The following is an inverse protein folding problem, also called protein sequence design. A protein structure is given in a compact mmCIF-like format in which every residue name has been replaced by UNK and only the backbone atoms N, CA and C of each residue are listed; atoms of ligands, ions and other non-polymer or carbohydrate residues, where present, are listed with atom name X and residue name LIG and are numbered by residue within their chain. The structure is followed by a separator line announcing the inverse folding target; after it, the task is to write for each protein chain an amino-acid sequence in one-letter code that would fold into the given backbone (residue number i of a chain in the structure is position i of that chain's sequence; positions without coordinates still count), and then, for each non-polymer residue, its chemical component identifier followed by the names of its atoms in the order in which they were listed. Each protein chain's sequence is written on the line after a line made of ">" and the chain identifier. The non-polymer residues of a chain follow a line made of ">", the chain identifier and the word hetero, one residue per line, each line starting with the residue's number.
data_IF_199123228345
#
_entry.id   IF_199123228345
#
_cell.length_a   1.000
_cell.length_b   1.000
_cell.length_c   1.000
_cell.angle_alpha   90.00
_cell.angle_beta   90.00
_cell.angle_gamma   90.00
#
_symmetry.space_group_name_H-M   'P 1'
#
loop_
_entity.id
_entity.type
_entity.pdbx_description
1 polymer ?
#
# COMPACT_ATOMS: atom_id res chain seq x y z
N UNK A 1 -3.56 -15.84 5.24
CA UNK A 1 -4.23 -14.94 5.52
C UNK A 1 -3.89 -13.91 4.82
N UNK A 2 -5.20 -13.29 4.57
CA UNK A 2 -5.51 -11.99 3.69
C UNK A 2 -4.84 -10.87 4.42
N UNK A 3 -4.31 -10.32 4.78
CA UNK A 3 -3.86 -9.03 5.21
C UNK A 3 -5.21 -7.98 4.70
N UNK A 4 -5.42 -7.17 5.55
CA UNK A 4 -6.42 -6.35 5.48
C UNK A 4 -5.84 -5.06 5.37
N UNK A 5 -6.34 -3.70 4.71
CA UNK A 5 -5.64 -2.28 4.57
C UNK A 5 -5.02 -1.98 5.66
N UNK A 6 -6.02 -2.11 6.73
CA UNK A 6 -5.27 -1.59 8.31
C UNK A 6 -3.99 -2.54 8.79
N UNK A 7 -3.90 -3.65 8.43
CA UNK A 7 -2.59 -4.10 8.86
C UNK A 7 -1.98 -4.08 7.99
N UNK A 8 -2.12 -3.88 6.64
CA UNK A 8 -0.36 -3.04 5.59
C UNK A 8 0.03 -1.56 6.24
N UNK A 9 -1.44 -0.50 6.32
CA UNK A 9 -1.30 0.35 7.26
C UNK A 9 -0.59 0.46 8.67
N UNK A 10 -0.88 -0.27 9.31
CA UNK A 10 -0.29 -0.39 10.71
C UNK A 10 1.08 -0.97 10.59
N UNK A 11 1.30 -2.00 9.56
CA UNK A 11 3.00 -2.38 9.22
C UNK A 11 3.79 -1.15 8.95
N UNK A 12 3.44 -0.89 8.02
CA UNK A 12 4.04 0.60 7.19
C UNK A 12 4.10 1.56 7.97
N UNK A 13 3.24 1.58 9.14
CA UNK A 13 3.56 2.52 10.20
C UNK A 13 4.61 2.69 11.00
N UNK A 14 4.71 1.11 11.54
CA UNK A 14 5.89 0.92 12.58
C UNK A 14 7.02 0.71 11.88
N UNK A 15 7.16 0.88 10.59
CA UNK A 15 8.39 0.57 9.94
C UNK A 15 8.39 2.02 9.36
N UNK A 16 7.85 3.70 9.59
CA UNK A 16 7.59 4.89 9.52
C UNK A 16 7.44 4.87 7.57
N UNK A 17 7.20 4.02 7.05
CA UNK A 17 7.18 4.57 5.43
C UNK A 17 5.36 4.38 5.37
N UNK A 18 4.69 4.38 6.21
CA UNK A 18 3.69 4.83 6.08
C UNK A 18 3.17 5.81 5.16
N UNK A 19 4.09 6.96 5.28
CA UNK A 19 3.98 8.11 4.13
C UNK A 19 3.99 8.32 2.21
N UNK A 20 5.36 7.27 2.58
CA UNK A 20 5.64 6.49 1.02
C UNK A 20 4.53 5.82 0.60
N UNK A 21 4.39 4.68 1.67
CA UNK A 21 3.17 4.30 0.79
C UNK A 21 1.90 4.56 0.33
N UNK A 22 1.35 5.66 1.35
CA UNK A 22 0.12 6.41 0.65
C UNK A 22 0.52 7.53 -0.66
N UNK A 23 1.86 7.66 -0.73
CA UNK A 23 2.61 8.78 -1.68
C UNK A 23 2.42 7.91 -2.77
N UNK A 24 2.94 6.72 -2.98
CA UNK A 24 2.87 5.44 -3.80
C UNK A 24 1.41 5.17 -4.45
N UNK A 25 0.52 4.57 -3.55
CA UNK A 25 -0.57 4.47 -3.57
C UNK A 25 -1.87 5.63 -4.44
N UNK A 26 -1.59 6.84 -4.02
CA UNK A 26 -1.61 8.26 -5.23
C UNK A 26 -1.47 7.95 -6.55
N UNK A 27 -0.55 7.89 -6.58
CA UNK A 27 0.08 7.54 -8.04
C UNK A 27 -0.20 6.31 -8.76
N UNK A 28 -0.41 5.16 -8.13
CA UNK A 28 -1.01 3.85 -8.99
C UNK A 28 -2.22 3.78 -8.87
N UNK A 29 -2.89 4.47 -8.02
CA UNK A 29 -4.73 4.51 -8.00
C UNK A 29 -4.99 5.80 -9.29
N UNK A 30 -4.20 6.33 -10.10
CA UNK A 30 -4.39 7.07 -10.99
C UNK A 30 -3.87 6.43 -12.49
N UNK A 31 -3.30 5.79 -12.10
CA UNK A 31 -3.11 4.54 -13.58
C UNK A 31 -3.71 3.52 -13.46
N UNK A 32 -4.70 2.78 -12.09
CA UNK A 32 -5.11 1.59 -12.29
C UNK A 32 -6.83 2.15 -11.26
N UNK A 33 -7.36 3.00 -12.16
CA UNK A 33 -8.45 3.46 -11.38
C UNK A 33 -9.77 2.04 -11.32
N UNK A 34 -9.28 0.84 -12.62
CA UNK A 34 -10.48 0.20 -11.87
C UNK A 34 -10.31 -1.41 -11.35
N UNK A 35 -8.80 -1.24 -10.51
CA UNK A 35 -8.48 -2.30 -9.70
C UNK A 35 -9.22 -1.49 -8.52
N UNK A 36 -9.01 -3.07 -7.50
CA UNK A 36 -9.77 -3.04 -6.01
C UNK A 36 -8.61 -2.27 -5.02
N UNK A 37 -9.06 -1.69 -4.18
CA UNK A 37 -8.24 -0.65 -3.61
C UNK A 37 -7.34 -2.27 -2.29
N UNK A 38 -7.85 -2.94 -2.15
CA UNK A 38 -7.57 -3.54 -1.51
C UNK A 38 -5.72 -4.05 -2.26
N UNK A 39 -5.63 -4.81 -3.44
CA UNK A 39 -5.09 -5.01 -4.49
C UNK A 39 -4.23 -3.47 -4.49
N UNK A 40 -4.47 -2.36 -4.74
CA UNK A 40 -3.54 -1.13 -4.79
C UNK A 40 -2.22 -0.93 -3.42
N UNK A 41 -3.39 -1.34 -2.16
CA UNK A 41 -2.36 -1.60 -1.06
C UNK A 41 -1.47 -2.29 -1.47
N UNK A 42 -1.62 -3.71 -1.47
CA UNK A 42 -0.95 -4.46 -1.33
C UNK A 42 0.04 -4.43 -2.46
N UNK A 43 0.23 -4.09 -3.23
CA UNK A 43 1.27 -3.54 -4.43
C UNK A 43 1.93 -2.29 -3.88
N UNK A 44 1.30 -1.67 -3.31
CA UNK A 44 2.35 -0.43 -2.45
C UNK A 44 3.03 -0.85 -1.39
N UNK A 45 2.44 -1.46 -0.55
CA UNK A 45 3.08 -2.51 0.24
C UNK A 45 4.70 -3.17 -0.21
N UNK A 46 4.00 -3.94 -1.07
CA UNK A 46 5.33 -4.89 -1.64
C UNK A 46 6.18 -4.36 -2.04
N UNK A 47 5.44 -3.25 -2.93
CA UNK A 47 7.09 -2.36 -3.46
C UNK A 47 7.61 -1.30 -2.15
N UNK A 48 7.18 -0.61 -1.34
CA UNK A 48 8.00 0.22 -0.39
C UNK A 48 8.67 -0.69 1.27
N UNK A 49 8.10 -1.69 1.32
CA UNK A 49 8.35 -2.96 2.01
C UNK A 49 9.93 -3.64 1.23
N UNK A 50 9.85 -3.97 0.51
CA UNK A 50 10.72 -4.40 -0.53
C UNK A 50 12.21 -3.90 -0.43
N UNK A 51 13.23 -4.23 0.40
CA UNK A 51 14.63 -3.55 0.09
C UNK A 51 14.72 -3.44 -1.60
#
# INVERSE_FOLDING_TARGET
>A
MSNTIEDILLDAHHHNKREELLTYLETIRIKNPNRELTDLYQMAYERVMRP
#
